data_IF_481625278931
#
_entry.id   IF_481625278931
#
_cell.length_a   1.000
_cell.length_b   1.000
_cell.length_c   1.000
_cell.angle_alpha   90.00
_cell.angle_beta   90.00
_cell.angle_gamma   90.00
#
_symmetry.space_group_name_H-M   'P 1'
#
loop_
_entity.id
_entity.type
_entity.pdbx_description
1 polymer ?
#
# COMPACT_ATOMS: atom_id res chain seq x y z
N UNK A 1 2.83 18.57 -21.83
CA UNK A 1 2.05 17.52 -21.70
C UNK A 1 3.15 16.28 -20.61
N UNK A 2 2.23 15.62 -19.70
CA UNK A 2 2.68 14.51 -19.12
C UNK A 2 2.14 13.01 -19.61
N UNK A 3 3.33 12.36 -19.32
CA UNK A 3 2.32 10.72 -19.61
C UNK A 3 2.18 9.67 -18.90
N UNK A 4 2.66 10.19 -17.32
CA UNK A 4 1.75 9.75 -16.52
C UNK A 4 2.29 10.43 -14.70
N UNK A 5 1.84 9.87 -14.08
CA UNK A 5 2.09 10.19 -12.47
C UNK A 5 2.58 9.64 -11.36
N UNK A 6 3.45 9.85 -10.83
CA UNK A 6 3.86 9.05 -9.62
C UNK A 6 3.59 9.40 -8.50
N UNK A 7 2.28 8.70 -7.63
CA UNK A 7 1.52 9.46 -6.18
C UNK A 7 2.33 8.82 -5.46
N UNK A 8 2.03 9.07 -4.00
CA UNK A 8 2.36 8.28 -3.07
C UNK A 8 1.53 6.80 -2.48
N UNK A 9 1.85 6.07 -2.65
CA UNK A 9 1.00 4.85 -2.72
C UNK A 9 -0.38 5.02 -1.50
N UNK A 10 -0.46 5.32 -0.87
CA UNK A 10 -1.80 6.00 -0.01
C UNK A 10 -3.08 6.54 -0.08
N UNK A 11 -1.99 7.45 -1.12
CA UNK A 11 -3.29 8.55 -2.28
C UNK A 11 -4.12 7.11 -2.87
N UNK A 12 -3.40 5.90 -3.56
CA UNK A 12 -4.12 5.19 -4.11
C UNK A 12 -4.39 3.78 -2.80
N UNK A 13 -4.07 3.63 -2.21
CA UNK A 13 -5.25 2.91 -1.49
C UNK A 13 -4.63 3.27 0.37
N UNK A 14 -5.48 3.91 0.96
CA UNK A 14 -5.05 4.27 2.50
C UNK A 14 -5.37 3.02 3.55
N UNK A 15 -4.88 4.14 4.58
CA UNK A 15 -4.73 2.85 5.98
C UNK A 15 -5.21 3.59 6.97
N UNK A 16 -5.81 3.47 8.11
CA UNK A 16 -6.39 3.93 9.18
C UNK A 16 -5.48 3.36 10.52
N UNK A 17 -5.72 3.87 11.95
CA UNK A 17 -5.47 3.13 12.89
C UNK A 17 -6.72 2.66 13.19
N UNK A 18 -6.69 1.68 13.70
CA UNK A 18 -7.70 0.91 15.16
C UNK A 18 -7.96 1.19 16.10
N UNK A 19 -9.04 1.66 16.53
CA UNK A 19 -9.97 1.45 18.38
C UNK A 19 -10.92 0.98 18.26
N UNK A 20 -10.54 -0.62 18.34
CA UNK A 20 -12.26 -1.36 18.56
C UNK A 20 -12.94 -1.03 20.31
N UNK A 21 -12.01 -0.53 21.00
CA UNK A 21 -12.07 -0.65 22.22
C UNK A 21 -13.14 0.74 22.53
N UNK A 22 -13.01 1.83 21.87
CA UNK A 22 -13.32 3.20 21.46
C UNK A 22 -12.85 4.32 23.29
N UNK A 23 -10.94 3.49 23.38
CA UNK A 23 -10.72 4.26 24.41
C UNK A 23 -10.26 5.84 23.67
N UNK A 24 -9.96 6.38 22.53
CA UNK A 24 -9.24 7.35 21.77
C UNK A 24 -7.69 6.84 21.90
N UNK A 25 -7.06 5.29 21.81
CA UNK A 25 -6.22 5.20 21.67
C UNK A 25 -6.35 4.44 20.01
N UNK A 26 -4.74 4.41 19.75
CA UNK A 26 -4.90 2.68 18.64
C UNK A 26 -4.34 1.64 19.27
N UNK A 27 -5.10 0.66 18.67
CA UNK A 27 -4.86 -1.04 19.36
C UNK A 27 -3.89 -1.27 18.98
N UNK A 28 -2.29 -1.28 19.53
CA UNK A 28 -1.64 -2.46 19.22
C UNK A 28 -1.74 -3.94 18.61
N UNK A 29 -1.94 -4.38 16.98
CA UNK A 29 -2.81 -5.00 16.81
C UNK A 29 -2.03 -6.88 16.67
N UNK A 30 -0.13 -6.63 17.14
CA UNK A 30 0.02 -7.53 16.53
C UNK A 30 0.92 -7.72 18.24
N UNK A 31 0.59 -6.93 19.13
CA UNK A 31 1.29 -7.01 20.42
C UNK A 31 2.30 -6.86 20.68
N UNK A 32 3.05 -5.92 20.29
CA UNK A 32 4.53 -5.56 19.83
C UNK A 32 4.82 -4.23 21.19
N UNK A 33 3.79 -4.33 21.69
CA UNK A 33 3.55 -2.49 22.21
C UNK A 33 4.50 -1.47 21.94
N UNK A 34 4.39 -1.06 20.48
CA UNK A 34 5.24 -0.14 19.37
C UNK A 34 3.54 -0.20 18.98
N UNK A 35 2.69 1.14 18.14
CA UNK A 35 1.79 1.73 17.17
C UNK A 35 2.63 2.25 15.94
N UNK A 36 2.14 1.72 15.00
CA UNK A 36 3.39 1.61 13.91
C UNK A 36 1.90 1.16 12.47
N UNK A 37 2.98 1.16 11.48
CA UNK A 37 2.42 0.97 9.82
C UNK A 37 1.78 -0.42 10.48
N UNK A 38 2.12 -1.79 11.24
CA UNK A 38 2.04 -2.85 11.07
C UNK A 38 0.05 -2.93 12.01
N UNK A 39 -0.19 -1.93 12.93
CA UNK A 39 -1.51 -1.58 13.60
C UNK A 39 -2.27 -0.43 12.64
N UNK A 40 -2.08 -0.91 11.09
CA UNK A 40 -3.11 -0.34 10.34
C UNK A 40 -4.26 -1.22 9.62
N UNK A 41 -5.19 -0.58 9.27
CA UNK A 41 -5.92 -1.48 8.49
C UNK A 41 -6.09 -0.97 6.92
N UNK A 42 -5.97 -1.56 5.94
CA UNK A 42 -6.36 -0.52 4.97
C UNK A 42 -7.92 -0.40 4.74
N UNK A 43 -7.95 1.02 3.91
CA UNK A 43 -9.09 1.53 3.30
C UNK A 43 -9.23 1.13 1.85
N UNK A 44 -10.96 1.34 1.25
CA UNK A 44 -10.85 1.19 -0.08
C UNK A 44 -9.99 1.93 -0.99
N UNK A 45 -9.92 1.55 -1.92
CA UNK A 45 -9.25 2.45 -2.90
C UNK A 45 -9.80 3.19 -3.41
N UNK A 46 -8.90 4.84 -3.98
CA UNK A 46 -8.96 6.25 -4.05
C UNK A 46 -9.51 6.07 -5.83
N UNK A 47 -10.12 7.00 -6.41
CA UNK A 47 -10.55 7.32 -7.84
C UNK A 47 -9.09 7.65 -8.21
N UNK A 48 -8.25 7.67 -7.66
CA UNK A 48 -6.89 8.23 -8.72
C UNK A 48 -6.32 7.88 -9.59
N UNK A 49 -6.13 6.35 -9.61
CA UNK A 49 -5.60 5.48 -10.58
C UNK A 49 -6.90 5.48 -12.01
N UNK A 50 -8.07 5.29 -11.23
CA UNK A 50 -9.47 5.74 -12.16
C UNK A 50 -9.45 6.64 -13.19
N UNK A 51 -9.04 8.39 -12.48
CA UNK A 51 -9.21 9.10 -13.17
C UNK A 51 -7.94 9.36 -13.72
N UNK A 52 -6.93 8.59 -13.34
CA UNK A 52 -5.71 9.16 -14.18
C UNK A 52 -5.66 8.57 -15.47
N UNK A 53 -6.13 6.81 -15.73
CA UNK A 53 -6.19 6.48 -16.96
C UNK A 53 -7.27 7.25 -17.59
N UNK A 54 -7.95 7.18 -16.86
CA UNK A 54 -9.49 7.74 -17.97
C UNK A 54 -8.35 9.23 -18.87
N UNK A 55 -7.69 9.30 -18.41
CA UNK A 55 -7.12 10.93 -19.00
C UNK A 55 -5.94 10.63 -19.90
N UNK A 56 -5.25 9.01 -19.96
CA UNK A 56 -4.54 8.58 -20.60
C UNK A 56 -3.37 8.45 -19.64
N UNK A 57 -2.89 8.44 -18.73
CA UNK A 57 -1.87 8.69 -17.72
C UNK A 57 -1.47 7.42 -17.39
N UNK A 58 -0.30 6.81 -17.61
CA UNK A 58 0.43 5.59 -16.83
C UNK A 58 0.45 6.25 -15.40
N UNK A 59 0.29 5.05 -14.44
CA UNK A 59 0.52 5.35 -12.72
C UNK A 59 1.15 4.32 -12.42
N UNK A 60 2.62 5.20 -11.72
CA UNK A 60 3.59 4.42 -10.56
C UNK A 60 4.03 4.77 -9.50
N UNK A 61 2.96 4.43 -8.32
CA UNK A 61 3.12 4.72 -7.14
C UNK A 61 4.48 4.59 -6.69
N UNK A 62 4.92 5.50 -5.38
CA UNK A 62 6.14 5.53 -4.28
C UNK A 62 5.85 5.48 -3.25
N UNK A 63 6.73 4.58 -2.21
CA UNK A 63 7.56 4.18 -2.00
C UNK A 63 7.24 2.72 -1.66
N UNK A 64 7.33 1.20 -2.39
CA UNK A 64 7.38 0.07 -1.64
C UNK A 64 8.20 -0.25 -1.17
N UNK A 65 8.29 -0.78 0.08
CA UNK A 65 9.08 -0.83 1.15
C UNK A 65 9.04 -2.37 2.15
N UNK A 66 9.63 -2.75 1.66
CA UNK A 66 9.38 -4.90 2.42
C UNK A 66 9.33 -4.86 3.70
N UNK A 67 10.41 -3.71 4.34
CA UNK A 67 10.74 -4.17 5.70
C UNK A 67 9.42 -4.47 6.39
N UNK A 68 8.65 -5.21 7.52
CA UNK A 68 7.67 -5.83 8.28
C UNK A 68 7.25 -4.64 8.87
N UNK A 69 8.05 -3.17 9.63
CA UNK A 69 7.24 -2.57 9.93
C UNK A 69 6.74 -1.36 9.27
N UNK A 70 6.80 -1.61 8.04
CA UNK A 70 6.12 -0.73 6.96
C UNK A 70 5.15 -1.34 6.06
N UNK A 71 4.63 -2.75 6.59
CA UNK A 71 3.37 -3.49 6.25
C UNK A 71 2.66 -3.05 6.69
N UNK A 72 1.35 -2.84 6.36
CA UNK A 72 -0.11 -2.52 6.93
C UNK A 72 -0.66 -4.21 7.58
N UNK A 73 -1.54 -4.03 8.41
CA UNK A 73 -1.67 -5.41 9.14
C UNK A 73 -2.14 -6.44 7.74
N UNK A 74 -3.12 -6.19 7.42
CA UNK A 74 -3.87 -6.90 5.97
C UNK A 74 -2.62 -7.71 4.95
N UNK A 75 -1.50 -7.34 5.03
CA UNK A 75 -0.69 -8.15 3.94
C UNK A 75 0.14 -8.95 5.72
N UNK A 76 -0.29 -9.52 6.47
CA UNK A 76 0.36 -9.94 7.56
C UNK A 76 1.75 -10.47 7.62
N UNK A 77 2.77 -9.52 7.19
CA UNK A 77 4.16 -9.33 6.90
C UNK A 77 4.89 -10.03 5.32
N UNK A 78 3.67 -10.27 4.42
CA UNK A 78 3.76 -10.80 3.55
C UNK A 78 3.98 -9.61 2.46
N UNK A 79 5.11 -8.96 2.45
CA UNK A 79 5.70 -7.84 1.65
C UNK A 79 5.17 -8.22 0.10
N UNK A 80 5.21 -9.33 -0.66
CA UNK A 80 4.81 -9.67 -1.77
C UNK A 80 3.13 -9.35 -1.86
N UNK A 81 2.18 -9.87 -0.81
CA UNK A 81 0.95 -9.12 -1.01
C UNK A 81 0.32 -8.09 -1.44
N UNK A 82 1.70 -6.94 -0.67
CA UNK A 82 1.40 -5.31 -1.11
C UNK A 82 1.47 -4.72 -2.37
N UNK A 83 2.47 -5.73 -2.92
CA UNK A 83 2.87 -5.69 -4.17
C UNK A 83 1.42 -6.24 -5.50
N UNK A 84 1.27 -7.36 -4.82
CA UNK A 84 0.08 -8.26 -5.85
C UNK A 84 -0.83 -7.02 -5.45
N UNK A 85 -1.31 -6.55 -4.77
CA UNK A 85 -2.52 -5.79 -4.50
C UNK A 85 -2.20 -4.58 -5.42
N UNK A 86 -1.27 -4.12 -5.36
CA UNK A 86 -1.13 -2.31 -6.22
C UNK A 86 -1.43 -3.07 -7.12
N UNK A 87 -0.57 -4.25 -8.35
CA UNK A 87 -1.11 -5.11 -9.40
C UNK A 87 -2.09 -5.33 -10.17
N UNK A 88 -3.03 -5.68 -8.82
CA UNK A 88 -4.43 -6.24 -9.25
C UNK A 88 -5.21 -4.62 -8.93
N UNK A 89 -4.71 -3.70 -8.20
CA UNK A 89 -5.72 -2.35 -8.45
C UNK A 89 -5.47 -2.01 -9.92
N UNK A 90 -4.61 -2.66 -11.04
CA UNK A 90 -4.09 -2.02 -11.67
C UNK A 90 -2.90 -1.04 -12.50
N UNK A 91 -2.13 -0.73 -11.60
CA UNK A 91 -0.78 0.33 -11.60
C UNK A 91 0.23 -0.68 -12.61
N UNK A 92 0.49 0.64 -13.52
CA UNK A 92 1.62 0.34 -14.74
C UNK A 92 2.64 -0.03 -14.17
N UNK A 93 3.30 0.33 -12.83
CA UNK A 93 4.80 0.09 -12.53
C UNK A 93 4.54 0.56 -11.39
N UNK A 94 5.52 0.15 -10.14
CA UNK A 94 6.03 0.32 -9.33
C UNK A 94 7.26 1.03 -8.50
N UNK A 95 7.69 2.10 -7.92
CA UNK A 95 9.07 2.42 -7.26
C UNK A 95 9.28 1.81 -5.99
N UNK A 96 10.25 1.30 -5.96
CA UNK A 96 10.74 0.44 -5.01
C UNK A 96 11.80 0.14 -4.56
N UNK A 97 12.11 0.19 -3.44
CA UNK A 97 13.92 -0.20 -2.61
C UNK A 97 14.13 -1.43 -2.49
N UNK A 98 13.37 -2.50 -2.86
CA UNK A 98 13.29 -3.53 -2.94
C UNK A 98 12.55 -4.53 -4.14
N UNK A 99 13.01 -4.61 -5.42
CA UNK A 99 12.95 -4.67 -6.59
C UNK A 99 12.77 -6.43 -7.00
N UNK A 100 13.35 -6.84 -6.06
CA UNK A 100 13.49 -8.39 -6.04
C UNK A 100 12.02 -8.75 -5.83
N UNK A 101 11.84 -8.43 -4.59
CA UNK A 101 10.43 -8.69 -4.15
C UNK A 101 9.24 -8.18 -5.16
N UNK A 102 9.32 -6.96 -5.57
CA UNK A 102 8.53 -6.24 -6.62
C UNK A 102 8.29 -6.85 -7.77
N UNK A 103 9.13 -7.87 -8.34
CA UNK A 103 9.11 -8.63 -9.53
C UNK A 103 8.87 -10.18 -8.79
N UNK A 104 9.04 -10.87 -8.09
CA UNK A 104 8.66 -12.07 -7.17
C UNK A 104 7.12 -12.02 -7.02
N UNK A 105 6.64 -10.79 -6.88
CA UNK A 105 5.42 -10.78 -6.65
C UNK A 105 4.30 -10.84 -8.18
N UNK A 106 5.01 -10.29 -9.33
CA UNK A 106 4.30 -10.69 -10.44
C UNK A 106 3.94 -11.97 -11.36
N UNK A 107 4.51 -13.03 -10.35
CA UNK A 107 4.46 -14.45 -10.76
C UNK A 107 3.42 -14.94 -10.31
N UNK A 108 2.41 -14.40 -9.54
CA UNK A 108 1.33 -15.26 -8.51
C UNK A 108 -0.07 -15.70 -9.51
#
# INVERSE_FOLDING_TARGET
YADGIGPWKPYLISSKQVDANNDGKADDLNGDGAIDDRDRVLLPASDVLKNAHAEGLFVHPYTFRSEARRLVSDYKGDAKAEYLRFYELGVDGVFSDFPDAAVAARAR
#
